data_IF_417155792770
#
_entry.id   IF_417155792770
#
_cell.length_a   1.000
_cell.length_b   1.000
_cell.length_c   1.000
_cell.angle_alpha   90.00
_cell.angle_beta   90.00
_cell.angle_gamma   90.00
#
_symmetry.space_group_name_H-M   'P 1'
#
loop_
_entity.id
_entity.type
_entity.pdbx_description
1 polymer ?
#
# COMPACT_ATOMS: atom_id res chain seq x y z
N UNK A 1 50.33 12.67 -9.98
CA UNK A 1 49.29 12.61 -9.20
C UNK A 1 47.81 12.13 -9.66
N UNK A 2 47.56 11.41 -11.11
CA UNK A 2 46.61 11.41 -11.36
C UNK A 2 45.84 10.06 -10.72
N UNK A 3 47.01 9.28 -10.04
CA UNK A 3 46.23 8.02 -9.39
C UNK A 3 45.24 7.72 -9.01
N UNK A 4 45.80 8.74 -7.17
CA UNK A 4 45.05 8.74 -6.45
C UNK A 4 43.76 9.24 -6.40
N UNK A 5 43.74 9.88 -7.51
CA UNK A 5 41.96 10.64 -7.76
C UNK A 5 40.97 9.51 -8.59
N UNK A 6 41.81 8.84 -9.55
CA UNK A 6 41.19 7.46 -10.02
C UNK A 6 40.85 6.29 -9.04
N UNK A 7 41.47 6.44 -7.86
CA UNK A 7 41.40 5.17 -6.87
C UNK A 7 40.33 5.59 -5.60
N UNK A 8 40.30 7.14 -5.27
CA UNK A 8 39.61 7.80 -4.81
C UNK A 8 37.82 7.32 -5.32
N UNK A 9 37.83 7.48 -6.96
CA UNK A 9 36.63 7.35 -7.48
C UNK A 9 36.23 5.83 -7.49
N UNK A 10 36.76 5.39 -7.14
CA UNK A 10 37.16 3.54 -7.65
C UNK A 10 36.20 3.14 -6.42
N UNK A 11 36.97 3.59 -5.69
CA UNK A 11 36.77 3.57 -3.98
C UNK A 11 35.04 3.88 -3.50
N UNK A 12 34.63 5.40 -4.03
CA UNK A 12 33.41 6.26 -4.31
C UNK A 12 32.23 5.25 -4.66
N UNK A 13 32.98 4.75 -6.35
CA UNK A 13 31.95 3.75 -6.76
C UNK A 13 31.82 2.60 -5.98
N UNK A 14 32.95 2.01 -5.03
CA UNK A 14 32.23 0.64 -4.88
C UNK A 14 31.30 1.05 -3.47
N UNK A 15 31.81 1.71 -2.80
CA UNK A 15 31.09 2.36 -1.30
C UNK A 15 29.85 2.93 -1.91
N UNK A 16 29.25 3.41 -2.67
CA UNK A 16 27.59 3.96 -2.90
C UNK A 16 27.38 2.97 -3.52
N UNK A 17 28.03 2.07 -4.55
CA UNK A 17 27.69 0.74 -5.30
C UNK A 17 27.02 -0.25 -4.10
N UNK A 18 27.47 -0.32 -3.43
CA UNK A 18 27.52 -1.42 -1.56
C UNK A 18 26.20 -0.85 -1.13
N UNK A 19 26.34 0.55 -0.95
CA UNK A 19 25.05 1.02 -0.08
C UNK A 19 23.87 0.82 -0.79
N UNK A 20 24.08 1.11 -1.99
CA UNK A 20 22.37 0.95 -3.21
C UNK A 20 22.30 -0.40 -2.91
N UNK A 21 23.00 -1.15 -3.40
CA UNK A 21 22.65 -2.66 -3.27
C UNK A 21 21.95 -3.25 -1.77
N UNK A 22 22.63 -2.76 -0.33
CA UNK A 22 22.01 -3.01 0.67
C UNK A 22 20.94 -2.26 1.07
N UNK A 23 20.10 -1.16 0.45
CA UNK A 23 18.65 -0.28 0.45
C UNK A 23 17.96 -1.41 -0.43
N UNK A 24 18.31 -1.48 -1.53
CA UNK A 24 17.75 -2.16 -2.44
C UNK A 24 17.37 -3.66 -1.64
N UNK A 25 18.36 -4.97 -1.26
CA UNK A 25 17.76 -5.65 0.18
C UNK A 25 16.75 -5.39 0.88
N UNK A 26 17.15 -4.03 1.84
CA UNK A 26 16.09 -2.90 2.94
C UNK A 26 14.84 -3.36 2.28
N UNK A 27 14.63 -3.15 1.02
CA UNK A 27 13.38 -2.39 0.31
C UNK A 27 12.88 -3.59 0.21
N UNK A 28 13.09 -4.57 -0.55
CA UNK A 28 12.61 -6.00 -0.65
C UNK A 28 12.30 -6.63 0.90
N UNK A 29 13.20 -6.03 2.24
CA UNK A 29 12.70 -7.12 3.35
C UNK A 29 11.51 -6.41 3.60
N UNK A 30 11.52 -5.04 3.57
CA UNK A 30 10.53 -4.47 4.44
C UNK A 30 9.21 -4.62 3.66
N UNK A 31 9.01 -4.59 2.27
CA UNK A 31 8.28 -5.32 1.11
C UNK A 31 7.70 -6.88 1.62
N UNK A 32 8.41 -7.83 1.53
CA UNK A 32 8.36 -8.99 2.18
C UNK A 32 7.89 -8.88 4.20
N UNK A 33 8.18 -7.78 4.78
CA UNK A 33 7.63 -7.95 5.78
C UNK A 33 6.21 -7.06 5.72
N UNK A 34 6.00 -6.49 4.71
CA UNK A 34 4.54 -5.79 3.98
C UNK A 34 3.68 -6.60 3.97
N UNK A 35 3.99 -7.92 3.16
CA UNK A 35 3.30 -8.77 2.28
C UNK A 35 3.06 -10.14 3.61
N UNK A 36 3.41 -10.71 4.20
CA UNK A 36 4.13 -11.45 5.51
C UNK A 36 2.88 -10.80 6.34
N UNK A 37 3.01 -9.70 6.85
CA UNK A 37 2.02 -8.50 7.72
C UNK A 37 0.47 -8.83 7.36
N UNK A 38 0.36 -8.68 5.73
CA UNK A 38 -1.17 -8.74 5.57
C UNK A 38 -1.88 -10.15 5.19
N UNK A 39 -0.72 -11.08 5.14
CA UNK A 39 -1.40 -12.50 5.15
C UNK A 39 -1.29 -13.46 6.37
N UNK A 40 -0.32 -12.83 7.43
CA UNK A 40 -0.75 -13.36 8.79
C UNK A 40 -1.39 -12.70 9.75
N UNK A 41 -1.41 -11.46 9.40
CA UNK A 41 -2.35 -11.06 9.84
C UNK A 41 -3.22 -9.72 9.40
N UNK A 42 -4.37 -10.51 7.96
CA UNK A 42 -5.39 -9.65 7.40
C UNK A 42 -5.74 -8.75 8.41
N UNK A 43 -5.01 -7.61 8.24
CA UNK A 43 -5.95 -6.02 8.68
C UNK A 43 -7.28 -6.21 8.17
N UNK A 44 -8.36 -6.77 8.54
CA UNK A 44 -9.63 -6.22 7.80
C UNK A 44 -9.37 -5.08 7.18
N UNK A 45 -9.90 -4.97 5.60
CA UNK A 45 -9.48 -4.15 4.53
C UNK A 45 -9.60 -2.25 5.57
N UNK A 46 -8.56 -1.64 5.53
CA UNK A 46 -8.30 -0.42 6.01
C UNK A 46 -9.47 -0.07 4.63
N UNK A 47 -10.64 0.44 4.80
CA UNK A 47 -11.49 0.71 4.35
C UNK A 47 -10.98 1.89 3.54
N UNK A 48 -10.17 2.30 2.08
CA UNK A 48 -9.59 2.36 1.31
C UNK A 48 -10.62 3.59 1.26
N UNK A 49 -10.32 4.77 2.63
CA UNK A 49 -10.63 6.18 2.68
C UNK A 49 -10.84 6.43 0.89
N UNK A 50 -12.15 6.61 0.41
CA UNK A 50 -12.78 6.84 -0.72
C UNK A 50 -11.82 8.06 -1.20
N UNK A 51 -11.04 8.05 -2.13
CA UNK A 51 -10.34 8.82 -2.73
C UNK A 51 -11.68 9.98 -2.84
N UNK A 52 -11.95 11.07 -2.46
CA UNK A 52 -13.09 11.69 -2.63
C UNK A 52 -12.60 12.25 -4.07
N UNK A 53 -12.91 11.54 -4.79
CA UNK A 53 -13.31 12.47 -6.21
C UNK A 53 -14.59 13.74 -6.18
N UNK A 54 -14.24 14.56 -5.95
CA UNK A 54 -14.83 16.00 -6.13
C UNK A 54 -16.19 15.79 -6.90
N UNK A 55 -16.98 14.96 -6.66
CA UNK A 55 -18.74 14.99 -7.33
C UNK A 55 -19.39 15.45 -6.69
N UNK A 56 -20.18 16.68 -6.72
CA UNK A 56 -21.04 17.41 -5.86
C UNK A 56 -22.26 16.17 -5.83
N UNK A 57 -22.17 15.82 -4.79
CA UNK A 57 -23.67 15.19 -4.47
C UNK A 57 -24.54 16.01 -3.73
N UNK A 58 -25.69 16.06 -4.70
CA UNK A 58 -26.76 16.31 -4.35
C UNK A 58 -27.72 15.34 -3.39
N UNK A 59 -28.48 16.41 -1.96
CA UNK A 59 -28.04 15.72 -0.81
C UNK A 59 -29.26 14.68 -0.99
N UNK A 60 -29.88 14.37 -2.22
CA UNK A 60 -30.88 13.19 -2.47
C UNK A 60 -29.77 12.08 -3.15
N UNK A 61 -28.60 12.62 -3.73
CA UNK A 61 -27.59 11.30 -4.29
C UNK A 61 -27.21 10.53 -2.97
N UNK A 62 -26.70 11.21 -1.58
CA UNK A 62 -26.21 10.65 -0.41
C UNK A 62 -27.50 9.57 0.47
N UNK A 63 -28.58 10.17 0.28
CA UNK A 63 -30.08 9.17 1.02
C UNK A 63 -29.78 7.99 -0.01
N UNK A 64 -30.04 7.96 -1.27
CA UNK A 64 -30.53 6.71 -2.36
C UNK A 64 -28.73 5.88 -2.20
N UNK A 65 -27.66 6.60 -1.99
CA UNK A 65 -27.23 6.15 -1.61
C UNK A 65 -26.59 4.70 -0.41
N UNK A 66 -27.24 5.54 0.55
CA UNK A 66 -26.83 5.17 1.81
C UNK A 66 -28.08 3.93 2.00
N UNK A 67 -29.02 4.22 1.02
CA UNK A 67 -30.75 3.25 1.24
C UNK A 67 -30.04 2.27 0.69
N UNK A 68 -29.05 2.20 -0.55
CA UNK A 68 -28.46 1.08 -1.23
C UNK A 68 -28.05 0.18 -0.49
N UNK A 69 -26.56 0.73 0.24
CA UNK A 69 -26.12 0.39 0.75
C UNK A 69 -26.47 -0.62 1.95
N UNK A 70 -27.14 0.03 2.98
CA UNK A 70 -28.17 -0.71 3.90
C UNK A 70 -28.79 -2.12 3.19
N UNK A 71 -29.45 -1.79 2.14
CA UNK A 71 -30.03 -3.13 1.67
C UNK A 71 -29.00 -4.04 1.13
N UNK A 72 -27.80 -3.44 0.35
CA UNK A 72 -26.84 -4.91 0.33
C UNK A 72 -26.13 -5.01 1.81
N UNK A 73 -25.78 -4.66 2.41
CA UNK A 73 -25.42 -5.29 3.89
C UNK A 73 -26.24 -6.21 4.54
N UNK A 74 -27.77 -5.25 4.30
CA UNK A 74 -29.14 -6.54 5.03
C UNK A 74 -28.62 -8.13 4.44
N UNK A 75 -29.01 -8.16 2.59
CA UNK A 75 -28.97 -8.85 2.03
C UNK A 75 -27.49 -9.86 1.83
N UNK A 76 -26.31 -9.41 2.58
CA UNK A 76 -25.46 -9.90 2.25
C UNK A 76 -25.68 -10.95 3.87
N UNK A 77 -25.66 -10.19 4.72
CA UNK A 77 -26.06 -10.31 6.43
C UNK A 77 -27.08 -11.90 6.39
N UNK A 78 -28.09 -11.69 5.34
CA UNK A 78 -29.06 -12.43 5.56
C UNK A 78 -28.54 -13.84 4.48
N UNK A 79 -27.77 -13.74 3.69
CA UNK A 79 -27.24 -14.74 2.83
C UNK A 79 -26.19 -15.36 3.43
N UNK A 80 -25.62 -15.04 4.29
CA UNK A 80 -24.14 -15.62 4.96
C UNK A 80 -25.05 -16.55 6.59
N UNK A 81 -26.07 -16.46 7.08
CA UNK A 81 -26.78 -16.92 7.88
C UNK A 81 -27.52 -18.22 7.52
N UNK A 82 -27.58 -18.57 6.66
CA UNK A 82 -28.22 -19.85 6.06
C UNK A 82 -27.37 -20.61 5.03
N UNK A 83 -26.02 -20.26 5.57
CA UNK A 83 -24.89 -21.35 5.11
C UNK A 83 -23.79 -22.40 6.16
#
# INVERSE_FOLDING_TARGET
MNGLLEDGVGLMVLGMGFVFLFLVVLIFATGYMSRLLNYLFPEAPAVAAPKLAAKNLSTSGVDAQMAAVITAAVHQHRNNKNS
#
